data_IF_172594791386
#
_entry.id   IF_172594791386
#
_cell.length_a   1.000
_cell.length_b   1.000
_cell.length_c   1.000
_cell.angle_alpha   90.00
_cell.angle_beta   90.00
_cell.angle_gamma   90.00
#
_symmetry.space_group_name_H-M   'P 1'
#
loop_
_entity.id
_entity.type
_entity.pdbx_description
1 polymer ?
#
# COMPACT_ATOMS: atom_id res chain seq x y z
N UNK A 1 -27.25 -18.34 -29.11
CA UNK A 1 -28.14 -17.59 -28.14
C UNK A 1 -28.30 -16.41 -27.74
N UNK A 2 -28.92 -16.10 -28.73
CA UNK A 2 -29.32 -14.73 -28.65
C UNK A 2 -30.38 -13.49 -27.28
N UNK A 3 -29.29 -12.95 -26.75
CA UNK A 3 -29.67 -12.42 -26.06
C UNK A 3 -29.52 -10.60 -25.57
N UNK A 4 -30.83 -9.80 -26.59
CA UNK A 4 -31.24 -8.39 -26.56
C UNK A 4 -31.63 -8.48 -25.12
N UNK A 5 -30.79 -7.61 -24.30
CA UNK A 5 -31.71 -6.56 -23.58
C UNK A 5 -30.41 -5.15 -23.36
N UNK A 6 -30.78 -3.89 -23.44
CA UNK A 6 -29.70 -2.73 -23.30
C UNK A 6 -28.17 -2.38 -24.39
N UNK A 7 -28.41 -2.91 -25.47
CA UNK A 7 -28.22 -1.89 -26.37
C UNK A 7 -27.19 -1.56 -26.44
N UNK A 8 -26.03 -1.44 -25.93
CA UNK A 8 -24.79 -0.39 -25.56
C UNK A 8 -23.37 -1.09 -26.29
N UNK A 9 -23.19 -1.04 -26.85
CA UNK A 9 -21.84 -2.06 -27.75
C UNK A 9 -20.77 -1.20 -27.28
N UNK A 10 -19.35 -1.11 -27.02
CA UNK A 10 -18.15 -0.20 -26.49
C UNK A 10 -17.64 -0.49 -27.42
N UNK A 11 -16.95 0.78 -28.18
CA UNK A 11 -16.02 1.22 -28.88
C UNK A 11 -14.85 0.78 -28.31
N UNK A 12 -13.92 0.05 -29.04
CA UNK A 12 -12.36 0.27 -28.55
C UNK A 12 -11.95 0.98 -30.19
N UNK A 13 -12.12 2.25 -30.50
CA UNK A 13 -11.31 3.26 -31.63
C UNK A 13 -11.20 4.66 -31.19
N UNK A 14 -10.17 4.96 -30.72
CA UNK A 14 -9.49 6.22 -31.19
C UNK A 14 -8.07 5.91 -30.96
N UNK A 15 -7.22 5.47 -31.76
CA UNK A 15 -5.74 5.54 -31.68
C UNK A 15 -5.31 6.74 -31.78
N UNK A 16 -4.45 7.15 -30.48
CA UNK A 16 -3.40 7.58 -30.49
C UNK A 16 -2.17 7.05 -30.25
N UNK A 17 -1.59 6.75 -31.03
CA UNK A 17 -0.08 6.11 -30.91
C UNK A 17 0.84 7.29 -30.62
N UNK A 18 0.70 7.72 -29.31
CA UNK A 18 2.01 8.36 -28.76
C UNK A 18 3.04 7.29 -28.49
N UNK A 19 4.42 7.12 -29.52
CA UNK A 19 5.58 6.50 -28.95
C UNK A 19 6.34 7.45 -27.27
N UNK A 20 5.76 6.69 -26.54
CA UNK A 20 6.80 7.26 -25.41
C UNK A 20 7.41 5.77 -25.16
N UNK A 21 9.00 6.00 -25.51
CA UNK A 21 10.10 4.71 -25.16
C UNK A 21 9.55 3.31 -25.69
N UNK A 22 9.28 3.05 -26.75
CA UNK A 22 8.31 1.16 -27.18
C UNK A 22 7.17 0.78 -26.51
N UNK A 23 6.63 1.32 -25.91
CA UNK A 23 5.49 0.50 -25.15
C UNK A 23 3.61 1.43 -26.12
N UNK A 24 3.01 0.78 -26.56
CA UNK A 24 1.78 0.94 -27.37
C UNK A 24 1.26 0.97 -25.74
N UNK A 25 0.82 2.16 -25.27
CA UNK A 25 -0.48 2.26 -24.20
C UNK A 25 -1.97 3.02 -25.14
N UNK A 26 -2.77 1.89 -25.08
CA UNK A 26 -4.28 2.45 -25.92
C UNK A 26 -5.36 2.85 -25.04
N UNK A 27 -5.38 4.35 -25.00
CA UNK A 27 -6.21 5.09 -24.77
C UNK A 27 -7.67 4.52 -25.01
N UNK A 28 -8.88 4.44 -24.59
CA UNK A 28 -10.40 3.79 -25.33
C UNK A 28 -11.23 4.89 -24.54
N UNK A 29 -11.19 6.47 -25.47
CA UNK A 29 -12.57 7.95 -24.99
C UNK A 29 -13.65 7.39 -25.86
N UNK A 30 -14.60 7.37 -25.08
CA UNK A 30 -16.23 7.09 -25.98
C UNK A 30 -16.84 8.23 -26.31
N UNK A 31 -16.37 8.62 -27.53
CA UNK A 31 -17.25 9.79 -27.67
C UNK A 31 -17.79 9.82 -28.90
N UNK A 32 -18.51 8.66 -29.69
CA UNK A 32 -18.95 8.73 -30.53
C UNK A 32 -19.43 6.90 -31.12
N UNK A 33 -20.74 6.59 -30.17
CA UNK A 33 -21.27 5.50 -30.35
C UNK A 33 -22.97 5.50 -31.18
N UNK A 34 -23.00 6.46 -31.99
CA UNK A 34 -24.49 6.58 -33.37
C UNK A 34 -23.69 6.23 -34.16
N UNK A 35 -23.79 4.98 -34.54
CA UNK A 35 -24.26 4.47 -36.23
C UNK A 35 -23.99 3.13 -36.85
N UNK A 36 -23.13 2.66 -36.19
CA UNK A 36 -22.35 1.12 -36.42
C UNK A 36 -22.59 0.08 -36.27
N UNK A 37 -23.13 -1.04 -36.93
CA UNK A 37 -22.73 -2.57 -36.21
C UNK A 37 -21.65 -3.06 -36.12
N UNK A 38 -21.43 -3.38 -34.86
CA UNK A 38 -20.41 -3.56 -34.29
C UNK A 38 -19.82 -5.13 -34.44
N UNK A 39 -18.84 -5.49 -35.07
CA UNK A 39 -18.44 -7.10 -35.14
C UNK A 39 -17.37 -7.08 -33.82
N UNK A 40 -17.93 -8.34 -33.47
CA UNK A 40 -17.12 -8.47 -31.81
C UNK A 40 -15.77 -8.89 -32.54
N UNK A 41 -14.35 -9.12 -31.88
CA UNK A 41 -13.46 -9.30 -32.52
C UNK A 41 -12.93 -10.40 -32.08
N UNK A 42 -12.76 -11.57 -32.81
CA UNK A 42 -12.39 -13.19 -32.57
C UNK A 42 -10.89 -13.21 -32.41
N UNK A 43 -9.71 -12.59 -32.59
CA UNK A 43 -8.63 -12.84 -32.69
C UNK A 43 -8.10 -12.50 -31.09
N UNK A 44 -7.11 -13.14 -29.97
CA UNK A 44 -6.68 -12.96 -29.41
C UNK A 44 -5.88 -11.35 -29.22
N UNK A 45 -5.40 -10.64 -28.16
CA UNK A 45 -4.78 -9.68 -27.91
C UNK A 45 -3.49 -10.03 -27.60
N UNK A 46 -2.61 -11.55 -28.77
CA UNK A 46 -0.99 -11.54 -28.17
C UNK A 46 -0.46 -10.76 -27.69
N UNK A 47 -0.10 -9.66 -28.27
CA UNK A 47 0.98 -8.17 -27.88
C UNK A 47 0.29 -7.72 -26.55
N UNK A 48 -0.88 -7.36 -25.74
CA UNK A 48 -1.15 -6.95 -25.09
C UNK A 48 -0.53 -7.38 -23.22
N UNK A 49 0.39 -6.29 -23.25
CA UNK A 49 0.64 -6.88 -21.88
C UNK A 49 0.34 -5.99 -20.98
N UNK A 50 -0.13 -5.08 -20.68
CA UNK A 50 -0.95 -4.12 -20.11
C UNK A 50 -2.00 -4.18 -20.05
N UNK A 51 -3.20 -3.87 -19.18
CA UNK A 51 -4.85 -3.35 -18.99
C UNK A 51 -5.04 -3.25 -18.12
N UNK A 52 -5.78 -1.73 -18.03
CA UNK A 52 -5.91 -0.97 -17.41
C UNK A 52 -7.81 -0.85 -16.84
N UNK A 53 -8.29 -0.91 -16.19
CA UNK A 53 -9.85 -0.51 -16.07
C UNK A 53 -9.63 1.14 -15.17
N UNK A 54 -10.18 2.12 -15.75
CA UNK A 54 -9.95 3.24 -15.02
C UNK A 54 -11.17 3.94 -15.35
N UNK A 55 -11.77 4.47 -14.23
CA UNK A 55 -13.17 5.15 -14.61
C UNK A 55 -14.23 4.62 -15.03
N UNK A 56 -14.47 3.26 -14.77
CA UNK A 56 -15.41 2.79 -15.56
C UNK A 56 -16.87 3.07 -14.54
N UNK A 57 -17.60 4.22 -14.65
CA UNK A 57 -18.65 4.57 -13.47
C UNK A 57 -19.66 4.06 -14.30
N UNK A 58 -20.34 3.71 -13.39
CA UNK A 58 -21.87 2.86 -13.74
C UNK A 58 -21.97 1.62 -14.25
N UNK A 59 -20.77 1.41 -14.79
CA UNK A 59 -20.57 0.13 -14.96
C UNK A 59 -20.50 -0.60 -13.90
N UNK A 60 -21.01 -2.42 -14.12
CA UNK A 60 -21.03 -3.09 -13.10
C UNK A 60 -20.84 -4.48 -13.84
N UNK A 61 -19.77 -5.66 -13.43
CA UNK A 61 -19.57 -7.28 -14.48
C UNK A 61 -20.55 -7.92 -13.20
N UNK A 62 -21.57 -8.33 -14.55
CA UNK A 62 -22.73 -8.91 -13.81
C UNK A 62 -22.75 -10.37 -13.60
N UNK A 63 -21.85 -10.92 -14.85
CA UNK A 63 -21.72 -12.48 -14.96
C UNK A 63 -19.90 -12.81 -14.96
N UNK A 64 -19.48 -13.83 -15.03
CA UNK A 64 -18.57 -14.44 -14.81
C UNK A 64 -17.56 -14.83 -16.45
N UNK A 65 -18.61 -15.02 -17.72
CA UNK A 65 -18.74 -15.24 -18.85
C UNK A 65 -18.28 -14.39 -19.58
N UNK A 66 -18.47 -13.11 -18.99
CA UNK A 66 -18.52 -11.62 -19.97
C UNK A 66 -16.43 -11.57 -19.29
N UNK A 67 -16.46 -11.63 -18.75
CA UNK A 67 -14.97 -11.25 -17.75
C UNK A 67 -14.12 -12.39 -18.34
N UNK A 68 -14.33 -13.79 -18.32
CA UNK A 68 -14.09 -14.71 -18.82
C UNK A 68 -13.60 -14.17 -20.58
N UNK A 69 -14.48 -14.01 -21.07
CA UNK A 69 -14.51 -14.04 -22.68
C UNK A 69 -13.38 -12.83 -22.79
N UNK A 70 -13.47 -11.39 -21.50
CA UNK A 70 -12.71 -10.82 -22.02
C UNK A 70 -11.39 -10.94 -21.91
N UNK A 71 -10.62 -12.05 -20.68
CA UNK A 71 -9.40 -12.14 -20.31
C UNK A 71 -9.04 -13.10 -20.87
N UNK A 72 -10.09 -14.27 -21.85
CA UNK A 72 -9.65 -15.30 -22.85
C UNK A 72 -8.80 -14.58 -23.56
N UNK A 73 -9.11 -13.44 -24.28
CA UNK A 73 -8.34 -12.86 -25.54
C UNK A 73 -7.15 -11.46 -25.13
N UNK A 74 -6.44 -12.00 -23.77
CA UNK A 74 -5.10 -11.27 -23.11
C UNK A 74 -4.25 -12.12 -22.79
N UNK A 75 -3.71 -13.34 -23.29
CA UNK A 75 -2.82 -14.52 -22.56
C UNK A 75 -1.67 -13.56 -22.20
N UNK A 76 -0.89 -12.71 -22.96
CA UNK A 76 0.53 -12.16 -22.51
C UNK A 76 0.62 -10.99 -21.42
N UNK A 77 -0.58 -11.23 -20.73
CA UNK A 77 -0.48 -9.71 -19.78
C UNK A 77 0.14 -9.95 -18.57
N UNK A 78 0.96 -9.10 -18.24
CA UNK A 78 2.37 -9.07 -17.37
C UNK A 78 1.92 -7.96 -16.38
N UNK A 79 1.09 -6.56 -16.45
CA UNK A 79 0.36 -5.75 -16.03
C UNK A 79 -1.14 -5.60 -16.11
N UNK A 80 -1.63 -5.90 -14.48
CA UNK A 80 -2.97 -5.75 -14.49
C UNK A 80 -3.27 -4.65 -13.40
N UNK A 81 -4.05 -3.75 -13.91
CA UNK A 81 -4.65 -2.60 -13.55
C UNK A 81 -6.16 -2.57 -12.93
N UNK A 82 -6.75 -3.01 -12.04
CA UNK A 82 -8.15 -3.28 -11.62
C UNK A 82 -8.87 -2.72 -11.05
N UNK A 83 -9.32 -2.02 -11.23
CA UNK A 83 -10.92 -0.86 -10.91
C UNK A 83 -12.12 -1.89 -11.31
N UNK A 84 -12.16 -3.18 -11.02
CA UNK A 84 -13.16 -3.79 -11.27
C UNK A 84 -14.23 -4.25 -11.12
N UNK A 85 -15.53 -3.07 -11.83
CA UNK A 85 -16.84 -2.80 -10.47
C UNK A 85 -17.71 -4.38 -10.63
N UNK A 86 -17.48 -5.45 -9.73
CA UNK A 86 -17.91 -6.41 -9.25
C UNK A 86 -19.13 -6.60 -8.91
N UNK A 87 -20.39 -6.61 -9.37
CA UNK A 87 -21.44 -6.91 -8.12
C UNK A 87 -21.21 -8.15 -7.00
N UNK A 88 -21.31 -8.10 -5.89
CA UNK A 88 -21.17 -8.71 -4.61
C UNK A 88 -22.20 -9.72 -4.58
N UNK A 89 -22.94 -9.82 -4.76
CA UNK A 89 -24.11 -10.11 -5.05
C UNK A 89 -24.32 -11.21 -6.06
N UNK A 90 -23.41 -11.52 -7.07
CA UNK A 90 -23.51 -12.39 -8.09
C UNK A 90 -22.60 -12.69 -8.67
N UNK A 91 -21.14 -11.90 -8.18
CA UNK A 91 -20.21 -12.75 -8.87
C UNK A 91 -19.44 -13.57 -7.29
N UNK A 92 -18.63 -14.76 -7.73
CA UNK A 92 -17.88 -15.54 -6.78
C UNK A 92 -16.83 -14.98 -7.07
N UNK A 93 -16.18 -13.95 -6.13
CA UNK A 93 -14.65 -13.88 -6.39
C UNK A 93 -13.44 -14.24 -6.53
N UNK A 94 -13.52 -15.64 -5.73
CA UNK A 94 -12.79 -16.64 -6.05
C UNK A 94 -12.78 -17.62 -7.58
N UNK A 95 -13.53 -17.92 -7.98
CA UNK A 95 -14.11 -18.40 -9.57
C UNK A 95 -13.50 -16.90 -10.31
N UNK A 96 -13.92 -15.59 -10.15
CA UNK A 96 -13.21 -14.26 -10.81
C UNK A 96 -11.62 -14.66 -10.82
N UNK A 97 -11.36 -14.67 -9.98
CA UNK A 97 -9.82 -14.85 -9.53
C UNK A 97 -9.22 -16.12 -10.06
N UNK A 98 -9.28 -16.87 -10.15
CA UNK A 98 -8.96 -18.02 -10.91
C UNK A 98 -9.07 -18.17 -12.47
N UNK A 99 -10.10 -17.77 -12.67
CA UNK A 99 -10.46 -17.37 -14.31
C UNK A 99 -9.36 -16.33 -14.84
N UNK A 100 -8.82 -15.33 -14.13
CA UNK A 100 -8.29 -14.23 -14.39
C UNK A 100 -6.53 -14.94 -14.37
N UNK A 101 -6.18 -15.87 -13.31
CA UNK A 101 -4.95 -16.42 -13.15
C UNK A 101 -4.87 -17.74 -14.34
N UNK A 102 -5.66 -17.84 -14.39
CA UNK A 102 -5.58 -19.16 -15.92
C UNK A 102 -5.60 -18.64 -17.36
N UNK A 103 -6.83 -17.55 -17.50
CA UNK A 103 -6.46 -16.72 -18.52
C UNK A 103 -5.20 -16.06 -19.08
N UNK A 104 -4.55 -15.79 -17.67
CA UNK A 104 -3.55 -14.50 -17.72
C UNK A 104 -2.72 -14.94 -17.39
N UNK A 105 -1.55 -15.91 -17.40
CA UNK A 105 -0.96 -16.63 -16.23
C UNK A 105 0.42 -16.19 -16.13
N UNK A 106 1.00 -14.74 -17.05
CA UNK A 106 2.08 -14.24 -16.62
C UNK A 106 1.83 -12.78 -15.90
N UNK A 107 0.87 -12.54 -15.28
CA UNK A 107 0.66 -10.90 -14.36
C UNK A 107 2.03 -11.29 -13.39
N UNK A 108 2.77 -10.18 -13.45
CA UNK A 108 3.92 -9.85 -12.80
C UNK A 108 3.40 -8.26 -11.44
N UNK A 109 2.97 -7.64 -12.22
CA UNK A 109 2.37 -6.52 -11.38
C UNK A 109 0.99 -6.36 -11.44
N UNK A 110 0.23 -6.08 -10.05
CA UNK A 110 -1.06 -5.75 -9.63
C UNK A 110 -1.00 -4.68 -9.40
N UNK A 111 -2.15 -3.37 -10.18
CA UNK A 111 -2.55 -2.51 -9.27
C UNK A 111 -4.14 -2.48 -9.13
N UNK A 112 -4.68 -2.09 -7.71
CA UNK A 112 -6.36 -2.60 -7.27
C UNK A 112 -6.73 -1.07 -6.76
N UNK A 113 -7.80 -0.98 -7.05
CA UNK A 113 -8.04 0.83 -6.46
C UNK A 113 -9.71 0.54 -6.04
N UNK A 114 -9.81 1.18 -5.23
CA UNK A 114 -11.85 1.00 -4.99
C UNK A 114 -12.04 1.21 -6.14
N UNK A 115 -13.48 1.08 -6.23
CA UNK A 115 -14.67 1.73 -6.83
C UNK A 115 -15.07 1.73 -5.96
N UNK A 116 -15.64 3.75 -5.94
CA UNK A 116 -16.76 4.31 -5.21
C UNK A 116 -17.68 3.34 -4.12
N UNK A 117 -18.36 2.41 -5.61
CA UNK A 117 -19.23 1.78 -4.52
C UNK A 117 -18.96 0.28 -3.84
N UNK A 118 -18.35 -0.41 -4.48
CA UNK A 118 -17.65 -1.57 -3.77
C UNK A 118 -16.40 -1.45 -3.19
N UNK A 119 -16.47 -2.32 -2.06
CA UNK A 119 -15.70 -2.49 -1.28
C UNK A 119 -14.44 -4.22 -1.66
N UNK A 120 -13.83 -4.80 -2.79
CA UNK A 120 -13.54 -5.52 -2.89
C UNK A 120 -12.16 -5.96 -2.73
N UNK A 121 -11.63 -5.43 -1.20
CA UNK A 121 -10.36 -5.40 -1.17
C UNK A 121 -9.99 -6.81 -1.37
N UNK A 122 -10.96 -8.02 -0.87
CA UNK A 122 -10.54 -9.58 -0.80
C UNK A 122 -9.89 -9.67 -2.40
N UNK A 123 -10.15 -9.16 -3.48
CA UNK A 123 -10.15 -9.88 -5.28
C UNK A 123 -8.79 -9.99 -5.41
N UNK A 124 -7.58 -8.40 -4.87
CA UNK A 124 -6.23 -8.91 -5.45
C UNK A 124 -5.46 -9.49 -4.94
N UNK A 125 -5.59 -9.94 -3.15
CA UNK A 125 -5.28 -10.95 -2.52
C UNK A 125 -6.03 -12.22 -3.08
N UNK A 126 -7.18 -12.42 -3.73
CA UNK A 126 -7.40 -13.92 -4.39
C UNK A 126 -6.94 -14.00 -5.50
N UNK A 127 -6.40 -12.91 -6.57
CA UNK A 127 -5.65 -13.05 -7.62
C UNK A 127 -4.42 -13.51 -7.23
N UNK A 128 -3.37 -13.02 -6.74
CA UNK A 128 -2.33 -13.47 -6.45
C UNK A 128 -2.16 -14.76 -5.50
N UNK A 129 -3.14 -15.11 -5.00
CA UNK A 129 -3.31 -16.29 -4.54
C UNK A 129 -3.69 -17.63 -5.41
N UNK A 130 -4.57 -17.53 -6.32
CA UNK A 130 -4.37 -17.98 -7.33
C UNK A 130 -3.27 -18.32 -8.96
N UNK A 131 -2.58 -16.80 -8.86
CA UNK A 131 -1.23 -16.76 -9.78
C UNK A 131 -0.33 -18.13 -9.00
N UNK A 132 0.76 -17.79 -9.90
CA UNK A 132 1.99 -19.40 -9.79
C UNK A 132 2.56 -18.64 -8.55
N UNK A 133 3.12 -19.49 -7.64
CA UNK A 133 4.07 -18.93 -6.58
C UNK A 133 5.32 -18.01 -7.00
N UNK A 134 5.59 -17.22 -6.03
CA UNK A 134 6.59 -16.58 -6.70
C UNK A 134 6.88 -16.45 -7.86
N UNK A 135 5.50 -15.26 -8.88
CA UNK A 135 5.48 -14.63 -9.47
C UNK A 135 5.09 -13.22 -9.71
N UNK A 136 4.68 -12.70 -8.94
CA UNK A 136 4.46 -11.40 -8.40
C UNK A 136 5.36 -10.52 -7.67
N UNK A 137 5.60 -9.29 -8.56
CA UNK A 137 6.85 -8.63 -8.14
C UNK A 137 6.21 -7.22 -7.38
N UNK A 138 5.12 -7.09 -7.89
CA UNK A 138 4.68 -5.04 -7.80
C UNK A 138 3.15 -5.41 -7.21
N UNK A 139 2.90 -4.64 -5.97
CA UNK A 139 1.07 -4.77 -5.74
C UNK A 139 1.04 -3.25 -5.60
N UNK A 140 0.28 -2.44 -6.05
CA UNK A 140 -0.22 -1.13 -5.49
C UNK A 140 -1.72 -1.50 -5.03
N UNK A 141 -2.27 -1.30 -3.90
CA UNK A 141 -3.39 -1.60 -3.59
C UNK A 141 -3.95 -0.20 -3.11
N UNK A 142 -4.92 0.35 -3.60
CA UNK A 142 -5.43 1.81 -2.95
C UNK A 142 -6.64 1.13 -2.41
N UNK A 143 -6.82 1.13 -1.24
CA UNK A 143 -7.85 0.91 0.39
C UNK A 143 -9.07 1.80 0.02
N UNK A 144 -9.99 1.41 0.07
CA UNK A 144 -11.78 1.50 0.06
C UNK A 144 -11.81 1.95 2.13
N UNK A 145 -13.07 2.20 2.13
CA UNK A 145 -13.36 2.08 3.39
C UNK A 145 -13.34 0.81 4.27
N UNK A 146 -13.44 -0.46 3.18
CA UNK A 146 -13.39 -1.72 3.94
C UNK A 146 -11.41 -2.30 4.74
N UNK A 147 -11.93 -2.71 5.72
CA UNK A 147 -10.63 -3.27 5.98
C UNK A 147 -10.14 -4.62 5.27
N UNK A 148 -8.85 -4.13 5.27
CA UNK A 148 -7.46 -5.55 4.95
C UNK A 148 -8.10 -6.66 5.64
N UNK A 149 -8.61 -7.81 4.89
CA UNK A 149 -8.49 -8.87 5.32
C UNK A 149 -6.85 -9.85 5.56
N UNK A 150 -6.89 -9.01 7.09
CA UNK A 150 -5.15 -9.66 7.27
C UNK A 150 -4.62 -11.08 6.86
N UNK A 151 -5.42 -11.64 7.50
CA UNK A 151 -5.17 -13.48 6.91
C UNK A 151 -4.85 -13.93 5.64
N UNK A 152 -5.91 -13.14 4.83
CA UNK A 152 -5.95 -13.38 3.40
C UNK A 152 -4.65 -12.29 2.75
N UNK A 153 -4.55 -11.26 2.97
CA UNK A 153 -3.38 -10.81 2.68
C UNK A 153 -1.62 -11.35 3.20
N UNK A 154 -1.84 -11.51 3.97
CA UNK A 154 -0.51 -12.21 4.67
C UNK A 154 0.01 -13.77 3.88
N UNK A 155 -1.21 -14.29 3.17
CA UNK A 155 -1.56 -15.91 2.88
C UNK A 155 -0.96 -15.36 1.29
N UNK A 156 -1.59 -14.21 0.39
CA UNK A 156 -0.78 -13.95 -0.53
C UNK A 156 0.64 -13.10 -0.65
N UNK A 157 0.68 -12.57 0.35
CA UNK A 157 2.43 -12.39 0.60
C UNK A 157 3.15 -13.85 0.46
N UNK A 158 3.39 -14.29 1.46
CA UNK A 158 3.98 -15.37 2.14
C UNK A 158 4.11 -16.21 0.46
N UNK A 159 3.33 -16.42 -0.19
CA UNK A 159 3.33 -17.34 -1.46
C UNK A 159 3.94 -16.39 -2.41
N UNK A 160 4.17 -14.93 -2.49
CA UNK A 160 5.02 -14.25 -3.30
C UNK A 160 5.98 -13.57 -2.52
N UNK A 161 6.74 -13.94 -1.35
CA UNK A 161 7.49 -13.29 -0.42
C UNK A 161 9.21 -12.90 -1.21
N UNK A 162 9.31 -14.17 -2.61
CA UNK A 162 10.89 -14.19 -2.60
C UNK A 162 10.67 -13.60 -3.77
N UNK A 163 9.74 -12.89 -4.36
CA UNK A 163 9.94 -12.12 -6.01
C UNK A 163 8.97 -10.91 -5.36
N UNK A 164 8.09 -10.28 -4.22
CA UNK A 164 7.70 -9.32 -4.51
C UNK A 164 9.18 -8.11 -4.24
N UNK A 165 9.11 -7.16 -4.89
CA UNK A 165 9.74 -6.28 -4.75
C UNK A 165 9.33 -4.89 -4.28
N UNK A 166 7.73 -4.67 -4.21
CA UNK A 166 7.16 -3.27 -4.22
C UNK A 166 5.90 -3.55 -3.14
N UNK A 167 5.54 -2.97 -2.68
CA UNK A 167 4.08 -3.33 -1.80
C UNK A 167 4.17 -2.24 -1.71
N UNK A 168 2.84 -1.44 -2.29
CA UNK A 168 2.39 0.05 -2.09
C UNK A 168 0.95 -0.54 -1.14
N UNK A 169 0.84 -0.18 -0.37
CA UNK A 169 -0.59 0.39 0.91
C UNK A 169 -1.19 1.80 0.79
N UNK A 170 -2.19 2.21 -0.33
CA UNK A 170 -2.46 3.73 0.14
C UNK A 170 -4.53 3.66 0.48
N UNK A 171 -4.63 5.08 1.48
CA UNK A 171 -5.81 4.26 1.71
C UNK A 171 -6.96 5.57 1.31
N UNK A 172 -7.71 5.79 0.69
CA UNK A 172 -7.96 6.80 0.01
C UNK A 172 -9.05 7.51 0.48
N UNK A 173 -8.96 7.57 2.18
CA UNK A 173 -10.07 8.28 3.17
C UNK A 173 -9.38 8.73 4.09
N UNK A 174 -10.26 9.32 4.99
CA UNK A 174 -9.97 10.06 6.06
C UNK A 174 -9.98 9.10 7.54
N UNK A 175 -10.29 7.85 7.13
CA UNK A 175 -10.16 6.86 8.34
C UNK A 175 -8.66 5.94 8.49
N UNK A 176 -8.23 6.17 9.60
CA UNK A 176 -7.14 5.26 10.23
C UNK A 176 -7.40 3.59 10.76
N UNK A 177 -6.50 3.10 9.64
CA UNK A 177 -7.06 1.57 9.95
C UNK A 177 -5.50 0.61 10.03
N UNK A 178 -5.67 0.04 11.34
CA UNK A 178 -4.46 -0.36 11.95
C UNK A 178 -4.44 -1.63 10.21
N UNK A 179 -3.02 -2.20 9.99
CA UNK A 179 -2.69 -3.32 9.52
C UNK A 179 -1.49 -3.75 10.03
N UNK A 180 -1.22 -5.15 9.85
CA UNK A 180 -0.06 -5.61 10.55
C UNK A 180 0.93 -5.54 9.53
N UNK A 181 2.13 -5.58 9.48
CA UNK A 181 3.42 -5.62 8.42
C UNK A 181 4.34 -6.42 8.97
N UNK A 182 3.96 -7.17 9.82
CA UNK A 182 5.01 -8.63 10.54
C UNK A 182 5.26 -9.51 9.27
N UNK A 183 4.30 -10.02 8.89
CA UNK A 183 4.47 -11.03 7.64
C UNK A 183 5.58 -10.10 6.25
N UNK A 184 5.51 -9.34 5.91
CA UNK A 184 5.70 -8.47 5.41
C UNK A 184 7.54 -8.42 5.50
N UNK A 185 7.87 -8.11 6.83
CA UNK A 185 9.16 -7.12 7.73
C UNK A 185 9.76 -8.77 7.10
N UNK A 186 9.08 -9.82 7.44
CA UNK A 186 9.47 -11.32 8.06
C UNK A 186 10.04 -11.83 6.85
N UNK A 187 9.58 -12.18 6.01
CA UNK A 187 9.42 -12.81 4.71
C UNK A 187 9.58 -12.17 3.32
N UNK A 188 9.52 -11.07 3.23
CA UNK A 188 10.25 -10.58 2.04
C UNK A 188 11.20 -10.33 1.87
N UNK A 189 12.27 -10.94 1.97
CA UNK A 189 13.54 -10.77 1.62
C UNK A 189 14.02 -9.91 0.23
N UNK A 190 13.22 -9.72 -0.50
CA UNK A 190 13.64 -8.68 -2.21
C UNK A 190 13.20 -7.30 -2.12
N UNK A 191 12.20 -7.34 -0.90
CA UNK A 191 11.46 -6.31 -0.87
C UNK A 191 12.34 -4.81 -1.44
N UNK A 192 12.01 -3.81 -2.08
CA UNK A 192 13.03 -2.67 -2.14
C UNK A 192 11.91 -1.05 -2.02
N UNK A 193 10.60 -1.65 -1.93
CA UNK A 193 9.80 -0.23 -1.64
C UNK A 193 8.55 -0.72 -0.99
N UNK A 194 8.36 -0.60 0.44
CA UNK A 194 7.68 -0.21 1.14
C UNK A 194 6.74 0.99 1.21
N UNK A 195 5.88 1.22 1.12
CA UNK A 195 4.76 2.45 1.13
C UNK A 195 3.74 2.28 1.38
N UNK A 196 3.35 2.60 2.92
CA UNK A 196 2.10 2.78 3.79
C UNK A 196 2.29 3.94 4.02
N UNK A 197 1.90 4.73 3.48
CA UNK A 197 1.68 6.18 3.98
C UNK A 197 0.37 6.25 4.82
N UNK A 198 0.53 7.25 5.92
CA UNK A 198 -0.33 8.10 6.16
C UNK A 198 -0.29 9.18 6.73
N UNK A 199 -1.63 10.00 6.28
CA UNK A 199 -1.76 11.12 5.81
C UNK A 199 -2.53 11.86 7.64
N UNK A 200 -2.35 13.01 8.00
CA UNK A 200 -3.10 13.42 8.71
C UNK A 200 -4.52 13.43 9.31
N UNK A 201 -4.90 13.27 7.30
CA UNK A 201 -6.87 12.79 7.64
C UNK A 201 -7.03 11.26 7.90
N UNK A 202 -6.10 10.41 7.57
CA UNK A 202 -6.29 9.10 7.68
C UNK A 202 -5.50 8.33 7.02
N UNK A 203 -5.72 7.02 6.86
CA UNK A 203 -4.55 6.35 5.98
C UNK A 203 -4.20 4.77 7.17
N UNK A 204 -3.53 3.88 6.33
CA UNK A 204 -2.83 2.74 6.84
C UNK A 204 -1.97 3.17 7.83
N UNK A 205 -1.99 2.59 9.16
CA UNK A 205 -0.84 2.46 10.22
C UNK A 205 -0.55 1.24 10.89
N UNK A 206 0.99 1.08 11.15
CA UNK A 206 1.43 -0.18 12.22
C UNK A 206 1.71 0.13 13.40
N UNK A 207 1.22 -0.44 14.48
CA UNK A 207 2.11 -0.61 15.59
C UNK A 207 3.42 -0.42 15.82
N UNK A 208 3.94 0.39 16.84
CA UNK A 208 5.69 -0.15 17.16
C UNK A 208 5.80 -1.53 17.74
N UNK A 209 4.80 -2.05 18.18
CA UNK A 209 5.10 -3.78 18.96
C UNK A 209 4.80 -4.81 17.32
N UNK A 210 3.69 -4.20 16.61
CA UNK A 210 4.00 -5.15 15.21
C UNK A 210 5.49 -4.76 14.47
N UNK A 211 5.82 -3.79 14.15
CA UNK A 211 7.20 -3.24 13.46
C UNK A 211 8.33 -3.72 14.22
N UNK A 212 8.63 -4.47 15.50
CA UNK A 212 9.26 -4.73 16.31
C UNK A 212 8.87 -6.39 16.52
N UNK A 213 8.13 -6.97 16.09
CA UNK A 213 7.52 -8.52 16.44
C UNK A 213 8.74 -9.40 15.93
N UNK A 214 9.70 -9.33 14.84
CA UNK A 214 10.33 -10.13 14.12
C UNK A 214 11.47 -9.69 13.38
N UNK A 215 12.33 -9.94 13.35
CA UNK A 215 13.66 -9.33 12.86
C UNK A 215 13.42 -8.58 11.58
N UNK A 216 14.01 -7.53 10.82
CA UNK A 216 13.41 -7.52 9.64
C UNK A 216 14.56 -7.95 8.34
N UNK A 217 13.89 -8.82 7.28
CA UNK A 217 14.69 -9.48 6.41
C UNK A 217 15.11 -8.82 5.24
N UNK A 218 14.08 -7.88 4.89
CA UNK A 218 14.24 -6.91 4.01
C UNK A 218 15.00 -5.98 3.64
N UNK A 219 16.32 -6.31 3.49
CA UNK A 219 17.65 -5.61 3.26
C UNK A 219 17.84 -5.15 2.36
N UNK A 220 17.27 -5.13 0.96
CA UNK A 220 17.36 -4.21 -0.71
C UNK A 220 16.41 -3.21 -0.16
N UNK A 221 15.97 -2.68 0.89
CA UNK A 221 14.91 -1.69 1.21
C UNK A 221 15.06 -0.03 0.79
N UNK A 222 14.89 -0.04 -0.55
CA UNK A 222 15.29 1.09 -0.75
C UNK A 222 14.72 2.37 -0.44
N UNK A 223 12.58 2.36 -0.47
CA UNK A 223 12.39 3.31 0.11
C UNK A 223 11.48 2.45 1.23
N UNK A 224 11.29 3.60 2.37
CA UNK A 224 10.62 3.10 3.06
C UNK A 224 9.24 4.07 3.56
N UNK A 225 8.19 4.02 3.24
CA UNK A 225 6.92 5.18 4.08
C UNK A 225 6.27 4.10 4.86
N UNK A 226 5.91 4.72 6.09
CA UNK A 226 5.27 3.70 6.91
C UNK A 226 5.09 4.72 8.25
N UNK A 227 3.15 4.85 8.03
CA UNK A 227 2.59 5.50 9.32
C UNK A 227 3.04 4.44 10.91
N UNK A 228 3.22 4.73 12.39
CA UNK A 228 3.65 3.93 12.72
C UNK A 228 3.05 4.71 14.23
N UNK A 229 1.94 4.02 15.11
CA UNK A 229 1.33 3.86 16.26
C UNK A 229 1.88 3.69 17.29
N UNK A 230 1.85 4.17 18.73
CA UNK A 230 2.09 3.51 19.84
C UNK A 230 3.87 3.98 20.23
N UNK A 231 4.17 5.39 19.33
CA UNK A 231 5.51 5.98 19.59
C UNK A 231 5.41 7.45 20.33
N UNK A 232 4.02 7.58 20.95
CA UNK A 232 3.72 8.59 22.15
C UNK A 232 4.59 8.26 23.41
N UNK A 233 5.50 9.43 23.66
CA UNK A 233 6.52 8.97 24.98
C UNK A 233 5.13 9.15 26.25
N UNK A 234 4.96 8.08 27.23
CA UNK A 234 4.09 7.93 28.28
C UNK A 234 3.86 8.85 28.75
N UNK A 235 3.00 10.09 29.11
CA UNK A 235 2.88 10.95 30.11
C UNK A 235 2.13 10.19 31.68
N UNK A 236 3.09 10.33 32.65
CA UNK A 236 2.66 9.77 33.64
C UNK A 236 2.04 11.29 34.85
N UNK A 237 0.81 10.81 35.60
CA UNK A 237 0.01 11.85 35.97
C UNK A 237 0.54 12.25 37.07
N UNK A 238 1.13 13.50 36.78
CA UNK A 238 1.66 14.51 37.92
C UNK A 238 3.41 14.47 37.87
N UNK A 239 3.57 14.12 36.81
CA UNK A 239 5.32 14.03 36.46
C UNK A 239 5.09 14.99 34.73
N UNK A 240 6.48 16.22 34.90
CA UNK A 240 6.37 17.02 33.70
C UNK A 240 7.08 16.26 32.80
N UNK A 241 6.86 16.20 31.37
CA UNK A 241 7.07 15.67 30.40
C UNK A 241 9.02 15.92 30.07
N UNK A 242 9.24 14.92 29.72
CA UNK A 242 10.93 14.92 30.04
C UNK A 242 11.63 15.64 29.28
N UNK A 243 11.26 16.17 28.25
CA UNK A 243 11.58 17.23 27.03
C UNK A 243 11.34 18.85 27.91
N UNK A 244 10.80 18.63 29.03
CA UNK A 244 10.58 20.14 29.80
C UNK A 244 11.00 20.27 31.06
N UNK A 245 11.71 18.62 31.36
CA UNK A 245 12.64 18.71 33.06
C UNK A 245 13.90 19.48 33.16
N UNK A 246 14.39 20.11 34.16
CA UNK A 246 15.59 20.57 34.19
C UNK A 246 17.01 19.35 33.76
N UNK A 247 17.88 19.71 33.56
CA UNK A 247 19.15 18.63 33.26
C UNK A 247 20.13 18.31 34.72
N UNK A 248 20.01 17.13 34.82
CA UNK A 248 20.29 15.95 33.85
C UNK A 248 18.81 15.59 34.05
N UNK A 249 18.64 15.11 32.66
CA UNK A 249 17.02 14.41 32.94
C UNK A 249 17.09 12.78 33.13
N UNK A 250 16.16 12.98 34.02
CA UNK A 250 15.90 11.53 34.81
C UNK A 250 14.69 10.82 34.28
N UNK A 251 14.67 9.69 33.56
CA UNK A 251 13.39 9.54 32.83
C UNK A 251 12.84 8.31 34.19
N UNK A 252 11.94 8.17 33.64
CA UNK A 252 10.46 7.29 35.07
C UNK A 252 11.05 5.94 34.16
N UNK A 253 10.53 4.61 34.86
CA UNK A 253 10.94 3.39 34.60
C UNK A 253 9.96 3.18 32.93
N UNK A 254 8.74 3.80 32.91
CA UNK A 254 7.68 3.70 31.83
C UNK A 254 8.73 4.76 30.56
N UNK A 255 9.17 5.51 30.99
CA UNK A 255 9.62 6.38 30.00
C UNK A 255 11.11 5.40 29.21
N UNK A 256 12.16 5.44 30.17
CA UNK A 256 12.80 4.02 29.76
C UNK A 256 13.03 2.83 28.94
N UNK A 257 11.63 2.30 29.15
CA UNK A 257 11.48 1.50 28.61
C UNK A 257 10.66 1.52 27.13
N UNK A 258 10.25 2.57 26.96
CA UNK A 258 8.89 3.19 25.65
C UNK A 258 10.21 3.93 24.77
N UNK A 259 11.78 4.11 25.17
CA UNK A 259 12.92 4.50 24.83
C UNK A 259 13.54 3.77 24.24
N UNK A 260 13.84 2.28 25.10
CA UNK A 260 14.45 1.24 24.48
C UNK A 260 13.75 0.80 23.84
N UNK A 261 12.48 0.78 23.36
CA UNK A 261 11.51 0.20 22.20
C UNK A 261 11.66 0.67 20.38
N UNK A 262 11.71 2.56 20.94
CA UNK A 262 11.82 3.32 20.13
C UNK A 262 13.86 3.23 19.76
N UNK A 263 14.89 2.74 20.30
CA UNK A 263 15.83 2.71 20.10
C UNK A 263 16.07 1.45 19.08
N UNK A 264 15.28 -0.04 19.58
CA UNK A 264 15.15 -1.16 18.44
C UNK A 264 15.33 -1.01 17.42
N UNK A 265 13.37 0.18 17.15
CA UNK A 265 12.93 0.15 16.14
C UNK A 265 14.11 1.19 15.10
N UNK A 266 14.73 2.11 16.11
CA UNK A 266 15.90 2.88 15.16
C UNK A 266 16.92 2.35 14.37
N UNK A 267 17.33 1.16 15.30
CA UNK A 267 18.28 0.15 15.14
C UNK A 267 17.77 -0.47 13.37
N UNK A 268 16.40 -1.11 13.86
CA UNK A 268 15.82 -1.78 12.86
C UNK A 268 16.26 -0.86 11.64
N UNK A 269 15.65 0.47 11.41
CA UNK A 269 15.58 1.34 9.90
C UNK A 269 17.12 1.49 9.89
N UNK A 270 18.81 1.53 10.70
CA UNK A 270 19.87 1.72 10.81
C UNK A 270 20.85 0.61 9.98
N UNK A 271 20.30 -0.26 10.23
CA UNK A 271 20.53 -1.92 9.36
C UNK A 271 20.08 -1.65 8.07
N UNK A 272 18.92 -1.41 7.54
CA UNK A 272 18.99 -0.55 6.08
C UNK A 272 19.76 -0.17 5.30
N UNK A 273 21.27 -0.68 5.08
CA UNK A 273 21.85 -0.05 4.30
C UNK A 273 21.84 0.13 3.29
N UNK A 274 20.97 -0.22 2.15
CA UNK A 274 20.40 -0.02 0.64
C UNK A 274 19.38 1.21 0.76
N UNK A 275 18.47 1.73 2.25
CA UNK A 275 17.80 2.67 2.27
C UNK A 275 18.40 4.13 1.62
N UNK A 276 17.58 4.85 0.57
CA UNK A 276 17.81 5.95 0.11
C UNK A 276 16.51 6.90 0.87
N UNK A 277 15.60 6.60 0.69
CA UNK A 277 14.46 7.61 1.58
C UNK A 277 13.47 6.41 2.42
N UNK A 278 13.50 7.64 3.50
CA UNK A 278 12.53 6.96 4.89
C UNK A 278 11.62 8.11 5.22
N UNK A 279 10.53 7.94 4.79
CA UNK A 279 9.14 8.70 5.16
C UNK A 279 8.59 7.63 6.38
N UNK A 280 8.47 8.43 7.34
CA UNK A 280 8.32 7.53 9.03
C UNK A 280 6.86 9.03 9.25
N UNK A 281 6.07 8.66 9.78
CA UNK A 281 4.74 9.63 10.30
C UNK A 281 4.29 8.63 11.49
N UNK A 282 4.15 9.40 12.84
CA UNK A 282 3.89 9.01 14.02
C UNK A 282 2.11 8.78 13.35
N UNK A 283 1.89 8.00 14.13
CA UNK A 283 0.36 8.23 14.13
C UNK A 283 0.05 8.28 15.93
N UNK A 284 -0.26 9.74 15.96
CA UNK A 284 -1.06 9.90 17.85
C UNK A 284 -2.23 9.14 17.44
N UNK A 285 -2.47 8.12 18.65
CA UNK A 285 -3.86 7.66 18.49
C UNK A 285 -5.17 8.27 18.63
N UNK A 286 -6.27 7.52 18.68
CA UNK A 286 -7.60 7.65 18.85
C UNK A 286 -7.71 7.85 20.45
N UNK A 287 -8.21 9.69 20.60
CA UNK A 287 -8.96 9.97 21.89
C UNK A 287 -9.25 7.97 22.85
N UNK A 288 -9.82 7.84 24.16
CA UNK A 288 -10.50 6.72 24.97
C UNK A 288 -11.69 6.77 24.17
N UNK A 289 -12.21 6.70 23.43
CA UNK A 289 -13.30 6.81 22.70
C UNK A 289 -13.11 5.92 21.33
N UNK A 290 -11.70 5.80 20.65
CA UNK A 290 -11.45 4.82 19.49
C UNK A 290 -11.69 6.20 18.42
N UNK A 291 -11.86 8.04 18.53
CA UNK A 291 -11.71 8.98 17.82
C UNK A 291 -10.48 9.45 17.42
N UNK A 292 -10.34 9.95 16.49
CA UNK A 292 -9.07 10.90 16.28
C UNK A 292 -8.83 12.50 16.95
N UNK A 293 -8.01 12.69 17.50
CA UNK A 293 -7.71 13.63 18.19
C UNK A 293 -6.99 14.72 17.51
N UNK A 294 -8.04 15.08 16.14
CA UNK A 294 -7.78 16.37 15.25
C UNK A 294 -6.60 17.76 16.13
N UNK A 295 -6.97 17.88 17.30
CA UNK A 295 -6.36 18.99 17.74
C UNK A 295 -5.20 18.83 17.79
N UNK A 296 -4.70 17.64 18.80
CA UNK A 296 -3.20 16.90 18.90
C UNK A 296 -2.53 16.68 17.08
N UNK A 297 -3.15 16.64 16.36
CA UNK A 297 -2.69 16.47 14.95
C UNK A 297 -1.96 17.10 14.37
N UNK A 298 -3.09 18.77 14.54
CA UNK A 298 -2.35 19.82 13.82
C UNK A 298 -0.91 20.26 15.00
N UNK A 299 -0.44 20.27 15.90
CA UNK A 299 0.96 20.17 16.45
C UNK A 299 1.66 19.52 15.42
N UNK A 300 3.09 20.36 15.50
CA UNK A 300 4.36 19.96 14.90
C UNK A 300 4.84 18.75 15.58
N UNK A 301 4.22 17.95 16.71
CA UNK A 301 4.41 16.71 17.37
C UNK A 301 4.33 15.63 17.17
N UNK A 302 3.71 15.67 15.54
CA UNK A 302 4.18 14.28 14.94
C UNK A 302 5.37 13.72 13.94
N UNK A 303 6.71 14.80 15.10
CA UNK A 303 7.57 13.83 15.28
C UNK A 303 8.11 12.35 15.71
N UNK A 304 9.27 11.89 14.92
CA UNK A 304 9.26 10.84 15.43
C UNK A 304 10.30 10.71 16.66
N UNK A 305 9.86 10.71 18.22
CA UNK A 305 10.66 11.18 19.40
C UNK A 305 12.01 10.90 19.78
N UNK A 306 12.80 11.83 19.43
CA UNK A 306 14.12 11.96 19.75
C UNK A 306 15.13 10.83 18.30
N UNK A 307 14.35 11.11 17.44
CA UNK A 307 15.16 10.38 16.01
C UNK A 307 15.96 10.97 15.38
N UNK A 308 15.75 12.64 15.64
CA UNK A 308 16.68 13.52 14.61
C UNK A 308 17.52 13.97 15.87
N UNK A 309 17.68 13.70 17.28
CA UNK A 309 18.53 13.85 18.56
C UNK A 309 19.75 13.50 18.42
N UNK A 310 21.02 14.17 19.01
CA UNK A 310 21.88 12.74 19.47
C UNK A 310 21.65 12.92 20.91
N UNK A 311 21.85 11.95 20.98
CA UNK A 311 21.90 11.77 22.53
C UNK A 311 23.39 12.19 23.12
N UNK A 312 22.81 12.91 24.66
CA UNK A 312 23.36 13.91 25.37
C UNK A 312 23.87 12.93 27.11
N UNK A 313 24.98 12.67 27.04
CA UNK A 313 25.09 11.72 28.20
C UNK A 313 25.20 12.56 29.56
N UNK A 314 25.60 14.07 29.43
CA UNK A 314 25.64 15.01 30.15
C UNK A 314 24.43 15.07 30.60
N UNK A 315 23.45 15.69 29.71
CA UNK A 315 22.16 15.92 30.05
C UNK A 315 21.01 15.27 30.06
N UNK A 316 21.49 13.93 29.57
CA UNK A 316 20.47 12.51 30.13
C UNK A 316 19.66 12.87 28.89
N UNK A 317 19.61 13.93 28.18
CA UNK A 317 19.10 13.66 27.02
C UNK A 317 18.92 12.58 25.72
N UNK A 318 17.53 12.02 25.46
CA UNK A 318 17.47 10.75 23.94
C UNK A 318 17.86 11.32 23.09
N UNK A 319 18.63 10.28 22.52
CA UNK A 319 19.23 10.63 20.67
C UNK A 319 19.20 9.59 20.33
N UNK A 320 18.78 9.82 18.93
CA UNK A 320 19.29 8.26 18.12
C UNK A 320 19.85 8.43 16.55
N UNK A 321 20.00 9.93 16.35
CA UNK A 321 20.42 10.18 14.72
C UNK A 321 21.65 9.42 14.37
N UNK A 322 22.61 9.26 15.51
CA UNK A 322 23.76 8.09 15.51
C UNK A 322 23.12 6.74 14.30
N UNK A 323 21.96 6.36 15.01
CA UNK A 323 21.60 5.01 14.52
C UNK A 323 21.89 4.81 13.33
N UNK A 324 21.83 6.14 12.72
CA UNK A 324 21.08 6.36 10.92
C UNK A 324 22.32 6.57 10.44
N UNK A 325 24.19 6.27 11.31
CA UNK A 325 25.17 6.38 10.68
C UNK A 325 25.50 5.38 9.14
N UNK A 326 25.08 4.42 9.72
CA UNK A 326 25.43 3.36 8.34
C UNK A 326 24.51 3.91 6.87
N UNK A 327 23.85 4.29 7.34
CA UNK A 327 23.02 4.88 6.02
C UNK A 327 23.68 5.99 5.03
N UNK A 328 24.66 5.63 4.55
CA UNK A 328 25.71 6.20 3.80
C UNK A 328 24.71 6.91 2.68
N UNK A 329 23.92 6.11 1.95
CA UNK A 329 23.25 6.49 0.84
C UNK A 329 21.52 6.83 1.04
N UNK A 330 21.54 7.63 2.25
CA UNK A 330 19.95 7.98 2.52
C UNK A 330 19.98 9.60 1.92
N UNK A 331 19.02 9.51 1.19
CA UNK A 331 18.84 11.24 0.52
C UNK A 331 18.06 11.64 1.06
N UNK A 332 17.05 11.32 1.89
CA UNK A 332 15.71 11.73 2.39
C UNK A 332 15.40 11.39 3.31
N UNK A 333 15.27 11.60 4.94
CA UNK A 333 14.93 11.27 5.95
C UNK A 333 14.02 12.43 6.29
N UNK A 334 12.47 11.60 6.59
CA UNK A 334 11.11 12.84 7.14
C UNK A 334 10.83 11.94 8.24
N UNK A 335 10.87 12.70 9.35
CA UNK A 335 10.16 12.51 10.69
C UNK A 335 9.03 13.37 10.41
N UNK A 336 8.46 14.40 9.42
CA UNK A 336 7.33 15.32 9.95
C UNK A 336 6.99 15.63 9.02
N UNK A 337 5.48 15.82 8.85
CA UNK A 337 4.33 16.23 7.98
C UNK A 337 4.49 17.19 6.91
N UNK A 338 5.83 17.57 6.19
CA UNK A 338 5.86 18.06 5.56
C UNK A 338 5.31 17.60 3.93
N UNK A 339 3.94 17.70 3.81
CA UNK A 339 3.61 17.40 2.67
C UNK A 339 4.38 18.06 1.61
N UNK A 340 5.25 17.39 0.69
CA UNK A 340 5.88 17.89 -0.64
C UNK A 340 4.20 17.77 -1.39
N UNK A 341 3.72 19.32 -1.64
CA UNK A 341 2.57 18.91 -2.78
C UNK A 341 3.07 18.42 -4.23
N UNK A 342 3.14 17.50 -4.54
CA UNK A 342 3.36 16.65 -5.92
C UNK A 342 2.18 17.49 -6.68
N UNK A 343 2.92 18.28 -7.23
CA UNK A 343 2.64 19.40 -8.06
C UNK A 343 3.03 18.73 -9.93
#
# INVERSE_FOLDING_TARGET
MDFKENGRAWRYEHVSLRPINNRYIRYIEDKEAAAGVMELRKEPLHHLEELSFRGMRGHRWKNTVDLAAMFAHCPNLKKFDAHLPISNQTLDVEAVARLIAEACPRIEVLAYGPNREQNHMVLPFRIMGALLAQQVVSVELRVGRSRIDEPLMNLAIQRHSTTLRELRLQMDNELFSKISVSTILQECCNLEVLHIPCTHTGGLYVTLDNALEHPWTCAKLTHLALGISGCEVPEEPGVEPYHRRPTPIILTADETRHFSRLEDFYRRIGALTALKESNMRMVLLLNDNGEVDIERMRDDRMAFPAMLSLPDPQTGTPGYLDLFSALSGLEVLRGFGAEVGDD
#
